data_IF_718239365891
#
_entry.id   IF_718239365891
#
_cell.length_a   1.000
_cell.length_b   1.000
_cell.length_c   1.000
_cell.angle_alpha   90.00
_cell.angle_beta   90.00
_cell.angle_gamma   90.00
#
_symmetry.space_group_name_H-M   'P 1'
#
loop_
_entity.id
_entity.type
_entity.pdbx_description
1 polymer ?
#
# COMPACT_ATOMS: atom_id res chain seq x y z
N UNK A 1 6.95 -6.42 -9.22
CA UNK A 1 6.17 -4.99 -8.16
C UNK A 1 7.51 -4.37 -8.13
N UNK A 2 7.66 -3.45 -8.33
CA UNK A 2 8.89 -2.27 -7.07
C UNK A 2 7.83 -1.95 -5.99
N UNK A 3 8.52 -2.13 -5.25
CA UNK A 3 8.78 -2.13 -3.55
C UNK A 3 9.46 -0.91 -3.08
N UNK A 4 8.58 0.22 -3.30
CA UNK A 4 9.14 1.29 -1.96
C UNK A 4 8.93 1.26 -0.85
N UNK A 5 9.15 2.82 0.26
CA UNK A 5 8.90 2.91 1.54
C UNK A 5 7.43 2.87 1.59
N UNK A 6 6.58 3.39 0.49
CA UNK A 6 5.55 4.12 0.16
C UNK A 6 4.51 2.80 -0.04
N UNK A 7 4.93 1.87 -0.86
CA UNK A 7 4.44 0.60 -1.66
C UNK A 7 4.48 -0.20 0.18
N UNK A 8 5.47 -0.38 0.68
CA UNK A 8 5.76 -1.71 1.74
C UNK A 8 4.79 -1.39 2.42
N UNK A 9 4.79 0.05 3.23
CA UNK A 9 3.90 0.69 4.29
C UNK A 9 2.18 0.33 3.90
N UNK A 10 1.67 0.96 2.85
CA UNK A 10 0.79 0.93 2.53
C UNK A 10 0.08 -0.35 2.02
N UNK A 11 0.71 -1.13 1.58
CA UNK A 11 0.34 -2.87 1.41
C UNK A 11 -0.11 -3.52 2.75
N UNK A 12 1.37 -2.92 4.00
CA UNK A 12 0.86 -3.68 5.34
C UNK A 12 -0.13 -2.90 5.92
N UNK A 13 -0.72 -1.65 5.59
CA UNK A 13 -1.96 -1.18 6.17
C UNK A 13 -3.17 -1.94 5.62
N UNK A 14 -2.77 -1.91 4.12
CA UNK A 14 -4.32 -2.36 3.67
C UNK A 14 -4.53 -3.80 3.39
N UNK A 15 -3.32 -4.92 4.24
CA UNK A 15 -3.50 -6.08 4.76
C UNK A 15 -3.26 -6.94 3.42
N UNK A 16 -2.50 -6.44 2.51
CA UNK A 16 -1.86 -7.06 1.75
C UNK A 16 -0.92 -8.05 1.60
N UNK A 17 0.04 -7.55 2.59
CA UNK A 17 1.29 -8.41 3.07
C UNK A 17 1.58 -8.78 4.36
N UNK A 18 1.95 -9.37 5.32
CA UNK A 18 2.26 -9.27 6.94
C UNK A 18 3.79 -9.42 6.78
N UNK A 19 4.94 -9.34 5.79
CA UNK A 19 6.10 -9.30 5.73
C UNK A 19 6.13 -8.03 5.71
N UNK A 20 7.93 -8.18 6.76
CA UNK A 20 8.50 -6.49 6.50
C UNK A 20 10.03 -6.33 5.16
N UNK A 21 10.09 -7.56 5.09
CA UNK A 21 11.26 -7.38 4.02
C UNK A 21 10.63 -7.59 2.63
N UNK A 22 11.47 -6.35 2.10
CA UNK A 22 10.78 -5.55 0.85
C UNK A 22 10.96 -6.82 -0.02
N UNK A 23 11.41 -7.48 -0.37
CA UNK A 23 11.77 -8.84 -1.40
C UNK A 23 10.39 -10.17 -1.29
N UNK A 24 10.18 -10.01 -0.03
CA UNK A 24 9.05 -11.10 0.38
C UNK A 24 7.77 -10.37 0.50
N UNK A 25 7.53 -8.74 0.26
CA UNK A 25 6.37 -7.98 -0.08
C UNK A 25 5.87 -7.94 -1.38
N UNK A 26 7.11 -8.19 -2.30
CA UNK A 26 7.63 -8.05 -3.87
C UNK A 26 6.70 -9.79 -4.05
N UNK A 27 7.15 -10.55 -3.74
CA UNK A 27 6.23 -11.93 -3.94
C UNK A 27 4.93 -12.07 -3.44
N UNK A 28 4.65 -11.58 -2.30
CA UNK A 28 2.90 -11.32 -1.73
C UNK A 28 2.54 -10.70 -2.80
N UNK A 29 2.72 -9.72 -3.17
CA UNK A 29 2.44 -8.56 -4.25
C UNK A 29 2.12 -9.20 -5.86
N UNK A 30 3.02 -9.56 -6.09
CA UNK A 30 2.81 -10.50 -7.39
C UNK A 30 2.00 -11.65 -7.49
N UNK A 31 1.79 -12.13 -6.38
CA UNK A 31 0.88 -13.42 -6.07
C UNK A 31 -0.57 -13.26 -5.92
N UNK A 32 -1.00 -11.36 -5.47
CA UNK A 32 -2.34 -11.29 -5.61
C UNK A 32 -2.65 -10.07 -6.94
N UNK A 33 -1.57 -9.83 -7.59
CA UNK A 33 -1.97 -9.03 -8.62
C UNK A 33 -2.04 -9.39 -9.97
N UNK A 34 -2.67 -8.97 -10.84
CA UNK A 34 -2.21 -9.76 -12.47
C UNK A 34 -1.03 -8.67 -12.87
N UNK A 35 0.37 -9.22 -13.72
CA UNK A 35 1.51 -8.89 -14.26
C UNK A 35 1.32 -7.64 -14.88
N UNK A 36 0.55 -7.49 -15.56
CA UNK A 36 0.41 -5.86 -16.67
C UNK A 36 0.18 -4.89 -15.71
N UNK A 37 -0.25 -5.17 -14.09
CA UNK A 37 -0.71 -3.78 -13.37
C UNK A 37 0.49 -3.51 -12.22
N UNK A 38 1.36 -4.11 -12.49
CA UNK A 38 2.68 -4.38 -11.30
C UNK A 38 2.81 -2.99 -11.08
N UNK A 39 3.43 -2.35 -12.92
CA UNK A 39 4.15 -0.76 -12.48
C UNK A 39 3.42 0.10 -11.96
N UNK A 40 2.12 -0.44 -12.60
CA UNK A 40 1.41 1.25 -12.49
C UNK A 40 0.55 0.95 -10.73
N UNK A 41 0.39 -0.18 -10.59
CA UNK A 41 -0.24 -0.21 -8.76
C UNK A 41 1.04 0.31 -8.14
N UNK A 42 2.32 -0.06 -7.84
CA UNK A 42 3.85 0.69 -7.66
C UNK A 42 3.23 2.19 -7.61
N UNK A 43 3.47 2.71 -8.80
CA UNK A 43 3.23 4.28 -8.43
C UNK A 43 1.85 4.94 -7.79
N UNK A 44 0.80 4.19 -8.13
CA UNK A 44 -0.72 4.63 -7.42
C UNK A 44 -0.52 4.58 -6.29
N UNK A 45 0.64 4.08 -5.32
CA UNK A 45 0.77 3.69 -4.28
C UNK A 45 1.33 5.06 -3.71
N UNK A 46 2.40 4.97 -4.41
CA UNK A 46 3.76 6.11 -3.96
C UNK A 46 2.77 7.54 -4.25
N UNK A 47 1.81 7.42 -4.91
CA UNK A 47 0.76 9.13 -5.44
C UNK A 47 0.18 8.98 -4.09
N UNK A 48 -0.79 7.81 -4.09
CA UNK A 48 -1.70 7.68 -2.99
C UNK A 48 -0.80 7.98 -1.50
N UNK A 49 0.59 7.46 -1.59
CA UNK A 49 1.02 7.95 -0.07
C UNK A 49 1.47 9.39 0.00
N UNK A 50 2.05 9.68 -1.09
CA UNK A 50 2.52 10.93 -0.54
C UNK A 50 1.09 12.51 -0.50
N UNK A 51 0.16 12.27 -1.41
CA UNK A 51 -1.01 13.03 -1.18
C UNK A 51 -1.88 12.67 -0.26
N UNK A 52 -2.08 11.38 0.68
CA UNK A 52 -3.32 11.21 1.37
C UNK A 52 -2.75 10.83 2.67
N UNK A 53 -2.13 8.91 2.20
CA UNK A 53 -1.59 8.07 3.27
C UNK A 53 -0.45 8.50 3.90
N UNK A 54 0.09 9.63 4.21
CA UNK A 54 0.84 9.85 4.93
C UNK A 54 1.42 9.42 5.80
N UNK A 55 2.89 8.98 6.19
CA UNK A 55 3.49 8.11 7.00
C UNK A 55 3.07 8.87 8.97
N UNK A 56 3.04 9.95 8.77
CA UNK A 56 2.66 10.02 10.09
C UNK A 56 1.52 10.56 10.67
N UNK A 57 0.52 11.29 9.90
CA UNK A 57 -0.31 11.31 9.44
C UNK A 57 -1.13 11.49 8.49
N UNK A 58 -1.68 9.90 8.21
CA UNK A 58 -2.47 10.04 7.32
C UNK A 58 -4.28 10.49 7.39
N UNK A 59 -4.75 10.70 5.44
CA UNK A 59 -5.84 11.84 5.98
C UNK A 59 -6.71 10.79 5.56
N UNK A 60 -7.21 10.02 6.59
CA UNK A 60 -8.36 8.87 6.24
C UNK A 60 -9.35 9.04 5.92
N UNK A 61 -9.91 10.18 6.58
CA UNK A 61 -11.42 10.58 6.21
C UNK A 61 -10.90 11.60 4.64
N UNK A 62 -10.30 11.83 4.46
CA UNK A 62 -10.50 11.86 2.69
C UNK A 62 -9.77 10.99 1.78
N UNK A 63 -9.69 9.46 2.56
CA UNK A 63 -9.36 8.88 1.62
C UNK A 63 -10.54 8.09 1.38
N UNK A 64 -10.30 7.59 -0.12
CA UNK A 64 -11.80 6.86 -0.66
C UNK A 64 -11.30 5.49 -0.52
N UNK A 65 -10.38 4.78 0.03
CA UNK A 65 -10.65 3.45 0.72
C UNK A 65 -11.01 3.30 2.21
N UNK A 66 -11.39 3.96 2.89
CA UNK A 66 -11.25 4.55 4.26
C UNK A 66 -12.37 3.20 4.98
N UNK A 67 -13.04 3.08 3.59
CA UNK A 67 -14.53 1.88 4.45
C UNK A 67 -13.71 0.43 4.68
N UNK A 68 -12.54 0.14 3.67
CA UNK A 68 -12.20 -1.20 3.14
C UNK A 68 -10.69 -1.56 3.60
N UNK A 69 -10.17 -0.15 4.17
CA UNK A 69 -8.66 -0.09 5.02
C UNK A 69 -8.61 -0.87 6.68
N UNK A 70 -8.38 -2.05 6.38
CA UNK A 70 -8.29 -2.59 7.92
C UNK A 70 -7.77 -1.36 8.97
N UNK A 71 -6.72 -0.64 8.89
CA UNK A 71 -5.68 -0.09 9.38
C UNK A 71 -6.27 1.75 9.47
N UNK A 72 -7.77 2.00 8.50
CA UNK A 72 -8.38 3.17 8.99
C UNK A 72 -8.80 4.00 10.13
N UNK A 73 -9.29 2.77 11.18
CA UNK A 73 -9.71 3.17 12.55
C UNK A 73 -8.72 2.83 13.44
N UNK A 74 -7.25 2.55 13.23
CA UNK A 74 -6.25 2.42 14.07
C UNK A 74 -5.31 3.90 14.28
N UNK A 75 -5.25 4.95 13.27
CA UNK A 75 -4.63 5.83 13.12
C UNK A 75 -5.40 7.48 13.15
#
# INVERSE_FOLDING_TARGET
VVVDTHVKRISKLLGLTRATDPAKVEVDLMSRLPEETWIDFSHRLILHGRAVCKARRPRCGECLMEDICPSANKV
#
